data_IF_219941200487
#
_entry.id   IF_219941200487
#
_cell.length_a   1.000
_cell.length_b   1.000
_cell.length_c   1.000
_cell.angle_alpha   90.00
_cell.angle_beta   90.00
_cell.angle_gamma   90.00
#
_symmetry.space_group_name_H-M   'P 1'
#
loop_
_entity.id
_entity.type
_entity.pdbx_description
1 polymer ?
#
# COMPACT_ATOMS: atom_id res chain seq x y z
N UNK A 1 4.94 -21.23 -24.34
CA UNK A 1 4.58 -22.10 -25.93
C UNK A 1 3.60 -21.05 -25.74
N UNK A 2 2.99 -20.75 -26.78
CA UNK A 2 1.70 -20.13 -27.22
C UNK A 2 0.98 -21.12 -27.63
N UNK A 3 -0.44 -21.35 -26.92
CA UNK A 3 -1.16 -22.38 -27.52
C UNK A 3 -2.23 -21.49 -28.54
N UNK A 4 -2.16 -21.11 -29.96
CA UNK A 4 -3.29 -20.55 -30.42
C UNK A 4 -4.54 -21.59 -30.80
N UNK A 5 -5.21 -21.11 -29.78
CA UNK A 5 -6.96 -22.06 -29.89
C UNK A 5 -8.02 -21.18 -31.14
N UNK A 6 -7.62 -21.79 -32.31
CA UNK A 6 -8.76 -20.95 -33.20
C UNK A 6 -10.04 -21.55 -32.55
N UNK A 7 -10.75 -20.35 -32.44
CA UNK A 7 -12.11 -20.23 -32.01
C UNK A 7 -13.48 -20.60 -33.09
N UNK A 8 -12.86 -21.38 -34.05
CA UNK A 8 -14.29 -21.45 -34.80
C UNK A 8 -14.57 -23.49 -35.39
N UNK A 9 -15.75 -23.30 -34.83
CA UNK A 9 -16.83 -24.92 -34.58
C UNK A 9 -16.56 -25.16 -33.36
N UNK A 10 -17.53 -24.71 -32.41
CA UNK A 10 -18.45 -25.83 -31.89
C UNK A 10 -20.02 -25.04 -31.93
N UNK A 11 -20.42 -25.23 -32.47
CA UNK A 11 -21.89 -24.81 -32.67
C UNK A 11 -23.31 -26.06 -32.08
N UNK A 12 -23.74 -25.57 -30.82
CA UNK A 12 -24.25 -26.68 -30.11
C UNK A 12 -25.58 -25.26 -30.54
N UNK A 13 -26.53 -26.23 -30.79
CA UNK A 13 -27.98 -25.95 -31.41
C UNK A 13 -28.73 -25.33 -30.31
N UNK A 14 -29.48 -23.42 -30.73
CA UNK A 14 -30.22 -23.10 -29.70
C UNK A 14 -31.37 -23.51 -29.52
N UNK A 15 -32.17 -23.54 -28.60
CA UNK A 15 -33.48 -24.08 -29.05
C UNK A 15 -34.52 -22.78 -29.04
N UNK A 16 -34.84 -22.33 -29.92
CA UNK A 16 -36.34 -21.07 -29.91
C UNK A 16 -37.66 -21.15 -28.98
N UNK A 17 -37.54 -19.80 -28.68
CA UNK A 17 -39.05 -19.57 -28.15
C UNK A 17 -38.97 -17.91 -28.36
N UNK A 18 -40.06 -17.95 -29.10
CA UNK A 18 -40.49 -16.66 -29.33
C UNK A 18 -39.64 -15.44 -29.97
N UNK A 19 -38.61 -15.50 -30.80
CA UNK A 19 -37.91 -14.66 -32.00
C UNK A 19 -37.65 -13.39 -31.46
N UNK A 20 -37.20 -13.16 -30.07
CA UNK A 20 -36.22 -11.93 -30.20
C UNK A 20 -35.03 -12.53 -29.40
N UNK A 21 -34.00 -12.00 -30.00
CA UNK A 21 -32.21 -12.67 -29.00
C UNK A 21 -32.41 -11.53 -27.69
N UNK A 22 -32.77 -12.04 -26.74
CA UNK A 22 -32.31 -11.41 -25.87
C UNK A 22 -31.18 -11.97 -25.04
N UNK A 23 -29.97 -12.00 -25.77
CA UNK A 23 -28.87 -12.23 -25.04
C UNK A 23 -28.70 -11.56 -24.29
N UNK A 24 -29.06 -12.33 -22.55
CA UNK A 24 -28.75 -11.36 -21.27
C UNK A 24 -27.56 -11.12 -21.37
N UNK A 25 -26.74 -9.73 -20.93
CA UNK A 25 -25.05 -9.35 -21.14
C UNK A 25 -25.22 -9.45 -19.30
N UNK A 26 -24.05 -9.45 -19.28
CA UNK A 26 -23.51 -9.53 -18.04
C UNK A 26 -23.46 -7.72 -17.42
N UNK A 27 -24.37 -7.40 -16.84
CA UNK A 27 -24.54 -5.95 -16.02
C UNK A 27 -22.88 -5.45 -15.95
N UNK A 28 -22.51 -4.20 -16.45
CA UNK A 28 -21.56 -3.29 -16.09
C UNK A 28 -21.64 -1.88 -15.80
N UNK A 29 -20.46 -1.83 -15.21
CA UNK A 29 -20.21 -0.01 -14.95
C UNK A 29 -19.06 -0.11 -15.63
N UNK A 30 -19.10 1.68 -16.79
CA UNK A 30 -18.52 1.84 -17.48
C UNK A 30 -16.80 2.26 -16.34
N UNK A 31 -16.03 2.07 -16.98
CA UNK A 31 -14.47 3.00 -16.43
C UNK A 31 -14.03 4.46 -17.18
N UNK A 32 -13.11 4.87 -16.61
CA UNK A 32 -12.59 6.24 -17.07
C UNK A 32 -11.94 6.34 -17.77
N UNK A 33 -11.43 4.94 -18.38
CA UNK A 33 -10.41 4.51 -19.36
C UNK A 33 -10.68 3.98 -20.68
N UNK A 34 -12.03 3.50 -20.79
CA UNK A 34 -12.71 3.19 -21.95
C UNK A 34 -12.87 1.48 -22.02
N UNK A 35 -13.02 0.92 -20.71
CA UNK A 35 -13.03 -0.43 -20.05
C UNK A 35 -14.25 -0.34 -19.50
N UNK A 36 -14.91 -2.02 -18.75
CA UNK A 36 -16.14 -2.43 -18.30
C UNK A 36 -15.60 -2.95 -17.13
N UNK A 37 -16.14 -3.05 -15.98
CA UNK A 37 -16.20 -3.69 -14.60
C UNK A 37 -17.62 -4.54 -14.68
N UNK A 38 -17.43 -5.87 -14.79
CA UNK A 38 -18.40 -6.64 -13.77
C UNK A 38 -18.74 -6.61 -12.19
N UNK A 39 -19.66 -6.53 -11.96
CA UNK A 39 -19.63 -6.82 -10.28
C UNK A 39 -20.73 -7.62 -10.29
N UNK A 40 -20.27 -9.59 -9.75
CA UNK A 40 -20.77 -10.23 -9.53
C UNK A 40 -21.51 -10.41 -8.25
N UNK A 41 -22.49 -10.68 -8.14
CA UNK A 41 -23.47 -10.41 -6.62
C UNK A 41 -23.98 -11.63 -6.59
N UNK A 42 -25.36 -12.06 -7.57
CA UNK A 42 -26.13 -13.25 -7.57
C UNK A 42 -25.33 -14.21 -7.76
N UNK A 43 -25.61 -15.58 -7.43
CA UNK A 43 -25.67 -16.62 -7.65
C UNK A 43 -25.87 -16.89 -9.36
N UNK A 44 -24.63 -17.80 -10.25
CA UNK A 44 -25.26 -17.89 -11.62
C UNK A 44 -24.11 -19.53 -11.59
N UNK A 45 -24.97 -20.42 -12.46
CA UNK A 45 -24.42 -21.57 -12.99
C UNK A 45 -23.23 -21.24 -13.91
N UNK A 46 -21.96 -22.11 -13.71
CA UNK A 46 -21.28 -22.19 -14.63
C UNK A 46 -21.59 -21.29 -16.12
N UNK A 47 -21.87 -22.74 -16.73
CA UNK A 47 -22.53 -22.72 -18.04
C UNK A 47 -23.48 -21.14 -18.66
N UNK A 48 -24.69 -20.80 -17.74
CA UNK A 48 -25.28 -19.75 -17.73
C UNK A 48 -23.86 -18.55 -17.90
N UNK A 49 -23.30 -18.22 -17.12
CA UNK A 49 -21.70 -17.24 -16.84
C UNK A 49 -20.92 -17.17 -17.96
N UNK A 50 -20.84 -18.66 -18.43
CA UNK A 50 -19.81 -18.55 -19.77
C UNK A 50 -20.79 -18.23 -21.14
N UNK A 51 -21.61 -18.57 -21.23
CA UNK A 51 -22.54 -18.09 -22.61
C UNK A 51 -22.23 -16.41 -22.45
N UNK A 52 -23.50 -15.71 -21.11
CA UNK A 52 -23.20 -14.61 -20.81
C UNK A 52 -22.07 -13.51 -21.53
N UNK A 53 -20.73 -14.08 -20.81
CA UNK A 53 -19.62 -13.92 -21.08
C UNK A 53 -18.83 -13.62 -22.09
N UNK A 54 -19.16 -14.40 -22.83
CA UNK A 54 -18.90 -15.26 -24.53
C UNK A 54 -19.71 -13.50 -25.50
N UNK A 55 -20.76 -13.59 -24.94
CA UNK A 55 -21.64 -12.95 -25.76
C UNK A 55 -21.33 -11.44 -25.17
N UNK A 56 -21.30 -10.99 -24.55
CA UNK A 56 -20.44 -9.65 -23.62
C UNK A 56 -19.21 -9.30 -24.28
N UNK A 57 -18.34 -10.19 -24.19
CA UNK A 57 -17.20 -10.00 -24.96
C UNK A 57 -17.16 -9.35 -26.29
N UNK A 58 -17.97 -10.47 -27.14
CA UNK A 58 -18.30 -9.93 -28.26
C UNK A 58 -18.54 -8.80 -28.59
N UNK A 59 -19.43 -8.34 -27.82
CA UNK A 59 -20.43 -7.06 -28.10
C UNK A 59 -19.19 -6.05 -27.49
N UNK A 60 -18.39 -5.92 -26.76
CA UNK A 60 -17.79 -4.90 -25.99
C UNK A 60 -16.47 -4.64 -26.98
N UNK A 61 -16.19 -6.09 -27.61
CA UNK A 61 -14.93 -5.69 -28.99
C UNK A 61 -15.89 -4.96 -29.88
N UNK A 62 -16.77 -5.26 -30.13
CA UNK A 62 -17.37 -4.48 -31.35
C UNK A 62 -17.13 -3.05 -31.13
N UNK A 63 -17.95 -2.96 -29.70
CA UNK A 63 -17.77 -1.27 -29.07
C UNK A 63 -16.53 -0.79 -28.82
N UNK A 64 -15.28 -1.17 -29.09
CA UNK A 64 -13.89 -0.58 -28.88
C UNK A 64 -13.49 -0.85 -27.12
N UNK A 65 -14.56 -1.29 -26.23
CA UNK A 65 -14.01 -1.19 -25.27
C UNK A 65 -12.07 -1.87 -25.03
N UNK A 66 -11.71 -1.39 -23.60
CA UNK A 66 -10.38 -2.39 -23.78
C UNK A 66 -10.12 -3.38 -22.59
N UNK A 67 -9.99 -2.36 -21.08
CA UNK A 67 -9.94 -3.46 -19.99
C UNK A 67 -11.54 -4.29 -19.81
N UNK A 68 -11.31 -5.41 -19.00
CA UNK A 68 -12.71 -5.64 -18.47
C UNK A 68 -12.13 -6.77 -17.30
N UNK A 69 -13.16 -5.96 -15.92
CA UNK A 69 -12.81 -6.22 -15.09
C UNK A 69 -13.94 -7.01 -14.44
N UNK A 70 -13.90 -8.36 -13.52
CA UNK A 70 -14.30 -8.99 -13.07
C UNK A 70 -14.56 -9.40 -11.89
N UNK A 71 -15.20 -8.51 -10.59
CA UNK A 71 -14.73 -8.46 -8.96
C UNK A 71 -16.32 -9.96 -8.89
N UNK A 72 -15.40 -11.22 -8.22
CA UNK A 72 -16.17 -12.30 -8.08
C UNK A 72 -15.91 -12.48 -6.64
N UNK A 73 -16.95 -12.24 -5.81
CA UNK A 73 -16.86 -12.52 -4.44
C UNK A 73 -16.96 -14.05 -4.06
N UNK A 74 -16.23 -14.06 -2.78
CA UNK A 74 -15.37 -15.13 -2.41
C UNK A 74 -16.59 -17.00 -2.55
N UNK A 75 -17.88 -16.09 -2.08
CA UNK A 75 -18.81 -17.27 -2.80
C UNK A 75 -19.23 -17.87 -3.92
N UNK A 76 -18.24 -17.50 -5.15
CA UNK A 76 -18.67 -17.29 -6.58
C UNK A 76 -17.68 -17.61 -6.93
N UNK A 77 -16.68 -18.55 -5.79
CA UNK A 77 -15.26 -19.09 -6.84
C UNK A 77 -15.28 -20.08 -7.49
N UNK A 78 -16.22 -20.76 -8.18
CA UNK A 78 -16.78 -21.75 -8.69
C UNK A 78 -16.44 -21.25 -10.28
N UNK A 79 -16.79 -19.56 -10.20
CA UNK A 79 -16.78 -19.24 -11.64
C UNK A 79 -15.35 -18.46 -12.40
N UNK A 80 -14.41 -19.09 -10.91
CA UNK A 80 -13.24 -18.51 -11.55
C UNK A 80 -12.63 -19.43 -12.41
N UNK A 81 -12.51 -20.68 -12.55
CA UNK A 81 -11.79 -21.71 -13.26
C UNK A 81 -12.61 -21.28 -14.70
N UNK A 82 -13.79 -20.98 -14.80
CA UNK A 82 -14.44 -20.45 -16.01
C UNK A 82 -13.91 -19.39 -16.73
N UNK A 83 -13.64 -18.03 -16.14
CA UNK A 83 -13.38 -16.60 -16.65
C UNK A 83 -11.73 -17.09 -17.10
N UNK A 84 -10.80 -17.31 -15.94
CA UNK A 84 -9.46 -17.81 -16.39
C UNK A 84 -9.40 -18.65 -17.53
N UNK A 85 -10.40 -19.62 -17.83
CA UNK A 85 -10.15 -20.18 -19.46
C UNK A 85 -10.35 -19.45 -20.53
N UNK A 86 -11.40 -18.66 -20.48
CA UNK A 86 -11.66 -17.54 -21.36
C UNK A 86 -10.49 -16.60 -21.55
N UNK A 87 -9.16 -16.59 -21.21
CA UNK A 87 -8.22 -15.46 -20.79
C UNK A 87 -8.24 -14.79 -19.93
N UNK A 88 -9.21 -14.81 -18.49
CA UNK A 88 -8.72 -13.82 -17.81
C UNK A 88 -7.66 -13.54 -16.86
N UNK A 89 -7.33 -12.87 -16.79
CA UNK A 89 -6.16 -13.96 -15.32
C UNK A 89 -6.32 -13.01 -14.12
N UNK A 90 -5.38 -12.99 -13.30
CA UNK A 90 -5.77 -12.39 -12.08
C UNK A 90 -4.90 -11.36 -11.96
N UNK A 91 -5.10 -9.97 -11.13
CA UNK A 91 -5.25 -9.12 -10.96
C UNK A 91 -4.77 -8.56 -9.76
N UNK A 92 -5.40 -8.90 -8.56
CA UNK A 92 -5.83 -8.71 -6.96
C UNK A 92 -7.01 -9.57 -6.57
N UNK A 93 -6.34 -9.50 -5.24
CA UNK A 93 -7.65 -10.55 -4.14
C UNK A 93 -7.41 -9.68 -2.99
N UNK A 94 -9.15 -9.38 -2.58
CA UNK A 94 -8.81 -9.22 -0.96
C UNK A 94 -9.50 -9.92 -0.30
N UNK A 95 -9.87 -9.92 1.45
CA UNK A 95 -10.32 -10.77 2.14
C UNK A 95 -11.45 -12.16 2.02
N UNK A 96 -12.53 -11.09 0.64
CA UNK A 96 -14.28 -11.00 -0.03
C UNK A 96 -14.17 -11.34 -1.19
N UNK A 97 -13.22 -10.85 -2.05
CA UNK A 97 -13.23 -11.48 -3.42
C UNK A 97 -11.73 -11.44 -4.31
N UNK A 98 -11.78 -11.79 -5.43
CA UNK A 98 -11.43 -12.09 -6.58
C UNK A 98 -11.27 -10.91 -7.62
N UNK A 99 -10.31 -10.04 -8.10
CA UNK A 99 -10.41 -9.44 -9.46
C UNK A 99 -9.87 -9.93 -10.40
N UNK A 100 -10.48 -10.55 -11.62
CA UNK A 100 -9.69 -10.90 -12.52
C UNK A 100 -10.00 -9.24 -13.81
N UNK A 101 -8.67 -9.44 -14.65
CA UNK A 101 -8.96 -8.70 -15.28
C UNK A 101 -8.31 -9.11 -17.06
N UNK A 102 -9.40 -8.88 -18.13
CA UNK A 102 -8.74 -9.31 -19.52
C UNK A 102 -8.77 -7.63 -20.26
N UNK A 103 -7.88 -8.14 -20.87
CA UNK A 103 -7.57 -7.21 -22.47
C UNK A 103 -7.59 -7.34 -24.08
N UNK A 104 -8.72 -6.52 -24.35
CA UNK A 104 -9.58 -6.86 -25.49
C UNK A 104 -8.21 -6.41 -26.71
N UNK A 105 -7.70 -5.13 -26.66
CA UNK A 105 -7.02 -4.98 -27.78
C UNK A 105 -5.79 -5.86 -27.89
N UNK A 106 -5.20 -6.16 -29.27
CA UNK A 106 -3.93 -6.59 -29.62
C UNK A 106 -2.80 -5.97 -29.18
N UNK A 107 -3.14 -4.54 -29.00
CA UNK A 107 -2.01 -3.79 -28.28
C UNK A 107 -1.10 -4.31 -26.58
N UNK A 108 -0.24 -3.82 -26.45
CA UNK A 108 0.78 -3.47 -25.78
C UNK A 108 -1.00 -3.31 -24.76
N UNK A 109 -1.26 -4.32 -22.76
CA UNK A 109 -2.18 -3.49 -22.02
C UNK A 109 -1.65 -2.46 -21.55
N UNK A 110 -2.16 -1.45 -21.10
CA UNK A 110 -2.28 -0.20 -20.57
C UNK A 110 -2.83 -0.40 -18.84
N UNK A 111 -3.41 -1.41 -18.87
CA UNK A 111 -3.54 -2.27 -17.30
C UNK A 111 -2.56 -1.54 -16.42
N UNK A 112 -2.53 -1.34 -15.51
CA UNK A 112 -2.09 -0.68 -14.22
C UNK A 112 -1.29 -2.22 -13.57
N UNK A 113 -0.60 -2.71 -13.47
CA UNK A 113 -0.04 -3.73 -12.46
C UNK A 113 -0.84 -3.48 -10.78
N UNK A 114 -1.14 -4.81 -10.41
CA UNK A 114 -1.48 -4.69 -8.40
C UNK A 114 -0.27 -3.83 -7.77
N UNK A 115 -0.91 -3.30 -6.68
CA UNK A 115 0.17 -2.80 -5.44
C UNK A 115 1.26 -3.93 -5.41
N UNK A 116 2.27 -2.83 -5.44
CA UNK A 116 3.90 -3.35 -5.96
C UNK A 116 5.17 -3.59 -4.38
N UNK A 117 4.29 -2.38 -3.72
CA UNK A 117 5.04 -2.13 -2.09
C UNK A 117 4.14 -2.65 -1.31
N UNK A 118 4.95 -3.00 -0.13
CA UNK A 118 4.44 -2.64 1.04
C UNK A 118 5.13 -1.34 1.85
N UNK A 119 4.32 -0.79 2.68
CA UNK A 119 4.87 0.53 3.63
C UNK A 119 5.25 0.11 4.86
N UNK A 120 6.34 0.51 5.39
CA UNK A 120 6.73 0.67 6.90
C UNK A 120 7.48 1.49 7.40
N UNK A 121 7.06 1.60 8.80
CA UNK A 121 7.73 2.68 9.26
C UNK A 121 8.17 1.89 10.47
N UNK A 122 9.64 3.43 10.55
CA UNK A 122 10.14 3.77 11.79
C UNK A 122 10.38 4.60 12.68
N UNK A 123 10.56 4.55 13.84
CA UNK A 123 9.52 6.03 14.73
C UNK A 123 10.98 6.09 15.82
N UNK A 124 12.01 6.94 15.34
CA UNK A 124 13.33 7.77 15.88
C UNK A 124 12.10 8.61 17.11
N UNK A 125 12.36 8.36 18.25
CA UNK A 125 11.90 9.15 19.28
C UNK A 125 12.76 9.42 20.62
N UNK A 126 13.44 10.87 20.49
CA UNK A 126 14.68 11.05 21.19
C UNK A 126 14.35 12.21 22.41
N UNK A 127 14.41 12.15 24.07
CA UNK A 127 13.69 12.42 24.79
C UNK A 127 14.97 13.73 24.79
N UNK A 128 14.82 14.55 25.90
CA UNK A 128 15.40 15.42 26.40
C UNK A 128 16.76 15.10 27.38
N UNK A 129 16.87 14.22 27.76
CA UNK A 129 17.89 13.48 28.06
C UNK A 129 18.75 12.50 27.26
N UNK A 130 18.79 13.07 25.63
CA UNK A 130 19.48 12.24 24.59
C UNK A 130 19.12 10.67 24.63
N UNK A 131 18.30 10.14 25.19
CA UNK A 131 17.58 9.00 25.20
C UNK A 131 16.93 8.46 24.44
N UNK A 132 16.80 7.16 23.65
CA UNK A 132 16.39 7.13 22.50
C UNK A 132 15.17 5.81 23.09
N UNK A 133 14.17 5.85 22.28
CA UNK A 133 12.64 4.85 22.60
C UNK A 133 13.47 3.59 21.83
N UNK A 134 13.40 2.57 22.62
CA UNK A 134 13.92 1.27 21.86
C UNK A 134 13.19 0.10 22.74
N UNK A 135 13.12 -0.72 21.76
CA UNK A 135 12.09 -2.06 21.44
C UNK A 135 13.04 -3.41 21.16
N UNK A 136 12.83 -4.33 22.01
CA UNK A 136 13.11 -5.78 21.31
C UNK A 136 11.95 -6.48 21.15
N UNK A 137 12.10 -7.18 20.31
CA UNK A 137 10.86 -8.05 19.70
C UNK A 137 11.03 -9.87 20.22
N UNK A 138 9.41 -9.68 20.55
CA UNK A 138 9.24 -11.52 21.20
C UNK A 138 9.59 -12.09 19.74
N UNK A 139 9.37 -11.85 18.59
CA UNK A 139 9.21 -12.76 17.13
C UNK A 139 9.81 -12.21 16.22
N UNK A 140 10.42 -12.98 15.11
CA UNK A 140 11.15 -12.24 13.75
C UNK A 140 12.59 -12.66 14.15
N UNK A 141 13.37 -11.87 13.50
CA UNK A 141 14.71 -12.07 13.07
C UNK A 141 15.67 -11.64 13.91
N UNK A 142 14.83 -10.97 14.81
CA UNK A 142 16.01 -9.97 16.22
C UNK A 142 15.86 -11.11 17.18
N UNK A 143 14.57 -12.09 17.06
CA UNK A 143 14.50 -12.91 18.90
C UNK A 143 15.47 -13.05 19.45
N UNK A 144 15.07 -12.97 20.83
CA UNK A 144 16.84 -13.30 21.50
C UNK A 144 17.61 -13.29 21.33
N UNK A 145 18.40 -12.44 20.31
CA UNK A 145 19.75 -11.24 20.13
C UNK A 145 19.78 -10.50 20.94
N UNK A 146 19.12 -10.24 21.89
CA UNK A 146 19.25 -9.43 22.51
C UNK A 146 19.38 -7.51 21.67
N UNK A 147 19.12 -7.45 20.42
CA UNK A 147 19.14 -6.47 19.72
C UNK A 147 18.06 -5.40 19.69
N UNK A 148 18.78 -4.06 20.53
CA UNK A 148 17.93 -2.98 20.77
C UNK A 148 17.50 -2.69 19.56
N UNK A 149 16.34 -2.06 18.86
CA UNK A 149 16.15 -1.41 17.54
C UNK A 149 14.97 0.03 18.33
N UNK A 150 14.68 0.75 16.88
CA UNK A 150 13.86 1.90 17.20
C UNK A 150 12.58 0.76 16.74
N UNK A 151 11.26 1.78 17.32
CA UNK A 151 9.82 0.74 17.51
C UNK A 151 9.41 0.92 15.93
N UNK A 152 8.90 -0.10 15.17
CA UNK A 152 8.70 -0.53 13.92
C UNK A 152 7.24 -0.97 13.55
N UNK A 153 6.79 -0.48 12.02
CA UNK A 153 5.19 -1.36 11.67
C UNK A 153 5.24 -1.39 10.27
N UNK A 154 4.06 -1.74 10.01
CA UNK A 154 3.69 -1.75 8.60
C UNK A 154 2.34 -0.29 8.82
N UNK A 155 2.30 0.19 7.48
CA UNK A 155 1.43 1.23 7.23
C UNK A 155 -0.18 0.31 6.80
N UNK A 156 -1.05 0.50 7.76
CA UNK A 156 -2.26 -0.18 7.29
C UNK A 156 -3.18 0.55 5.78
N UNK A 157 -4.17 -0.33 5.33
CA UNK A 157 -4.71 0.14 4.25
C UNK A 157 -5.51 1.21 4.53
N UNK A 158 -5.21 2.83 3.94
CA UNK A 158 -5.85 4.03 4.02
C UNK A 158 -5.24 4.80 5.43
N UNK A 159 -4.37 4.43 5.85
CA UNK A 159 -3.29 4.58 6.77
C UNK A 159 -2.32 5.47 6.43
N UNK A 160 -2.64 6.60 7.12
CA UNK A 160 -1.19 7.95 6.87
C UNK A 160 -0.14 7.69 7.34
N UNK A 161 1.26 7.64 7.01
CA UNK A 161 2.76 7.13 7.33
C UNK A 161 2.69 7.82 8.27
N UNK A 162 2.32 9.19 9.32
CA UNK A 162 2.59 9.94 10.38
C UNK A 162 1.76 9.28 11.53
N UNK A 163 0.35 8.77 11.22
CA UNK A 163 -0.62 8.09 11.74
C UNK A 163 0.18 6.92 11.90
N UNK A 164 0.44 5.74 11.43
CA UNK A 164 0.97 4.58 11.71
C UNK A 164 2.34 5.21 12.46
N UNK A 165 3.49 5.69 12.26
CA UNK A 165 4.22 6.04 13.21
C UNK A 165 3.83 6.13 14.55
N UNK A 166 2.85 7.13 14.90
CA UNK A 166 2.40 7.09 16.11
C UNK A 166 1.94 6.23 16.59
N UNK A 167 1.28 5.51 16.02
CA UNK A 167 0.38 3.95 16.45
C UNK A 167 1.42 3.10 17.09
N UNK A 168 1.99 2.80 15.95
CA UNK A 168 3.23 1.68 16.07
C UNK A 168 3.90 1.76 17.50
N UNK A 169 4.21 3.55 17.59
CA UNK A 169 5.16 3.63 19.23
C UNK A 169 3.84 3.31 20.17
N UNK A 170 2.89 3.70 19.91
CA UNK A 170 1.58 3.45 20.91
C UNK A 170 1.59 2.25 21.22
N UNK A 171 1.44 1.48 20.36
CA UNK A 171 1.42 0.07 20.57
C UNK A 171 2.18 -0.72 21.03
N UNK A 172 3.36 -0.73 20.61
CA UNK A 172 4.35 -1.30 21.17
C UNK A 172 4.92 -0.99 22.70
N UNK A 173 4.75 0.60 22.70
CA UNK A 173 5.32 0.68 24.06
C UNK A 173 4.48 1.42 25.35
N UNK A 174 3.69 1.89 24.93
CA UNK A 174 2.00 2.73 25.23
C UNK A 174 2.60 4.43 25.49
N UNK A 175 3.98 4.83 24.94
CA UNK A 175 4.14 6.08 24.58
C UNK A 175 3.37 6.80 23.63
N UNK A 176 3.09 8.02 24.27
CA UNK A 176 2.17 9.20 23.39
C UNK A 176 3.08 10.00 22.51
N UNK A 177 3.03 10.49 21.60
CA UNK A 177 3.63 10.75 20.62
C UNK A 177 3.14 11.89 19.48
N UNK A 178 3.57 12.95 19.16
CA UNK A 178 3.88 14.07 18.24
C UNK A 178 4.67 13.70 16.68
N UNK A 179 4.15 13.77 15.83
CA UNK A 179 5.02 13.21 14.46
C UNK A 179 5.72 14.94 13.86
N UNK A 180 7.00 14.97 14.32
CA UNK A 180 8.24 15.59 13.28
C UNK A 180 7.65 15.70 11.85
N UNK A 181 8.27 14.93 11.68
CA UNK A 181 9.11 14.73 10.49
C UNK A 181 9.37 13.08 9.59
N UNK A 182 9.50 13.10 8.33
CA UNK A 182 10.33 12.02 7.91
C UNK A 182 11.65 12.41 7.55
N UNK A 183 12.22 11.77 8.00
CA UNK A 183 13.61 12.27 7.86
C UNK A 183 14.43 11.02 6.75
N UNK A 184 13.64 10.43 6.28
CA UNK A 184 14.30 9.41 5.05
C UNK A 184 13.27 8.40 4.56
N UNK A 185 13.60 7.83 3.73
CA UNK A 185 12.72 6.58 3.26
C UNK A 185 13.47 5.53 2.33
N UNK A 186 14.03 4.26 2.29
CA UNK A 186 14.41 2.93 1.91
C UNK A 186 13.59 2.52 0.94
N UNK A 187 13.91 2.09 0.00
CA UNK A 187 13.57 1.21 -0.93
C UNK A 187 14.37 -0.20 -0.84
N UNK A 188 13.49 -1.42 -1.01
CA UNK A 188 14.09 -2.73 -1.20
C UNK A 188 13.37 -3.89 -1.89
N UNK A 189 13.81 -4.36 -2.60
CA UNK A 189 12.67 -5.06 -3.73
C UNK A 189 12.84 -6.79 -3.10
N UNK A 190 11.79 -6.88 -3.55
CA UNK A 190 11.24 -8.96 -3.44
C UNK A 190 11.64 -9.28 -1.82
N UNK A 191 11.30 -8.84 -0.96
CA UNK A 191 11.42 -8.88 -0.15
C UNK A 191 10.01 -9.67 0.81
N UNK A 192 9.27 -9.13 0.51
CA UNK A 192 7.70 -10.21 1.35
C UNK A 192 6.99 -10.25 -0.34
N UNK A 193 6.84 -12.04 -0.35
CA UNK A 193 6.28 -12.43 -1.56
C UNK A 193 6.39 -11.26 -2.98
N UNK A 194 7.55 -11.63 -3.27
CA UNK A 194 8.44 -10.83 -4.22
C UNK A 194 8.12 -9.25 -4.38
N UNK A 195 6.85 -8.96 -3.33
CA UNK A 195 6.41 -7.37 -3.54
C UNK A 195 8.14 -6.50 -2.68
N UNK A 196 8.22 -5.39 -3.45
CA UNK A 196 8.92 -4.55 -2.55
C UNK A 196 8.66 -3.43 -0.90
N UNK A 197 9.29 -2.83 -0.50
CA UNK A 197 9.09 -2.56 0.59
C UNK A 197 9.49 -0.85 0.03
N UNK A 198 8.73 -0.07 1.25
CA UNK A 198 9.06 1.22 1.50
C UNK A 198 9.22 1.45 2.36
N UNK A 199 10.34 1.42 3.08
CA UNK A 199 10.56 1.94 4.62
C UNK A 199 11.01 3.31 4.67
N UNK A 200 9.61 4.61 5.98
CA UNK A 200 9.72 5.59 6.02
C UNK A 200 10.44 5.36 7.41
N UNK A 201 11.51 6.39 8.02
CA UNK A 201 12.21 6.93 9.32
C UNK A 201 11.62 7.97 9.24
N UNK A 202 10.89 8.01 10.36
CA UNK A 202 10.08 9.38 11.13
C UNK A 202 10.68 9.60 12.51
N UNK A 203 11.14 11.01 12.38
CA UNK A 203 11.23 11.43 13.93
C UNK A 203 9.71 11.43 14.42
N UNK A 204 9.61 11.48 15.46
CA UNK A 204 8.77 11.99 16.57
C UNK A 204 9.41 12.49 17.79
N UNK A 205 7.92 13.01 19.13
CA UNK A 205 8.21 13.75 19.76
C UNK A 205 8.00 13.31 20.71
N UNK A 206 8.26 12.68 21.94
CA UNK A 206 7.49 12.34 23.51
C UNK A 206 6.67 13.33 24.15
N UNK A 207 5.60 12.62 23.98
CA UNK A 207 4.38 13.75 25.10
C UNK A 207 4.12 12.86 26.36
N UNK A 208 4.76 11.54 26.59
CA UNK A 208 4.56 10.71 28.12
C UNK A 208 5.70 10.27 28.11
N UNK A 209 6.39 9.23 28.83
CA UNK A 209 7.86 8.76 29.38
C UNK A 209 7.27 7.44 29.54
N UNK A 210 6.49 6.91 30.68
CA UNK A 210 5.68 5.86 31.58
C UNK A 210 5.53 4.42 30.36
N UNK A 211 7.09 3.59 30.07
CA UNK A 211 6.48 2.82 29.13
C UNK A 211 5.57 1.78 30.01
N UNK A 212 5.21 1.28 28.85
CA UNK A 212 4.00 -0.21 28.98
C UNK A 212 3.91 -0.73 27.84
N UNK A 213 5.04 -1.77 27.94
CA UNK A 213 5.22 -2.47 26.47
C UNK A 213 4.03 -3.70 26.22
N UNK A 214 3.49 -3.76 24.97
CA UNK A 214 2.57 -4.41 24.68
C UNK A 214 3.23 -6.16 24.89
N UNK A 215 2.40 -6.87 25.06
CA UNK A 215 3.06 -8.37 25.74
C UNK A 215 3.27 -9.46 24.71
N UNK A 216 2.34 -9.36 23.37
CA UNK A 216 2.77 -10.26 22.70
C UNK A 216 3.38 -9.95 21.67
N UNK A 217 4.08 -8.98 21.29
CA UNK A 217 4.93 -8.39 20.26
C UNK A 217 6.36 -8.31 20.76
N UNK A 218 6.23 -7.28 22.01
CA UNK A 218 7.43 -6.87 22.76
C UNK A 218 7.76 -7.61 23.71
N UNK A 219 9.46 -7.73 23.69
CA UNK A 219 9.98 -8.44 24.71
C UNK A 219 10.56 -7.55 25.76
N UNK A 220 11.24 -6.68 25.25
CA UNK A 220 11.29 -5.17 26.37
C UNK A 220 11.57 -3.68 25.48
N UNK A 221 11.25 -2.83 26.58
CA UNK A 221 11.35 -1.81 26.04
C UNK A 221 12.10 -0.75 26.93
N UNK A 222 12.56 0.57 26.68
CA UNK A 222 13.10 0.81 27.70
C UNK A 222 14.36 2.64 26.82
N UNK A 223 14.21 3.57 27.77
CA UNK A 223 14.77 4.85 27.26
C UNK A 223 15.94 4.10 27.24
N UNK A 224 16.80 4.55 26.45
CA UNK A 224 18.27 4.24 26.15
C UNK A 224 18.87 5.03 25.65
N UNK A 225 20.18 5.63 26.38
CA UNK A 225 21.18 6.44 26.14
C UNK A 225 21.59 6.54 24.61
N UNK A 226 21.73 7.54 24.20
CA UNK A 226 21.79 7.64 22.17
C UNK A 226 23.15 6.92 22.38
N UNK A 227 24.50 6.94 22.72
CA UNK A 227 25.75 6.40 22.85
C UNK A 227 25.67 5.13 22.82
N UNK A 228 24.84 4.68 24.04
CA UNK A 228 24.77 3.26 24.03
C UNK A 228 24.08 2.41 23.25
N UNK A 229 23.06 3.40 22.19
CA UNK A 229 21.97 2.73 21.32
C UNK A 229 23.19 2.26 19.80
N UNK A 230 23.65 3.51 19.33
CA UNK A 230 24.66 4.04 18.54
C UNK A 230 25.65 2.89 18.60
N UNK A 231 26.38 2.27 19.86
CA UNK A 231 27.37 1.69 19.74
C UNK A 231 26.69 0.34 19.79
N UNK A 232 25.90 -0.17 19.41
CA UNK A 232 25.74 -1.71 19.59
C UNK A 232 26.27 -1.99 18.24
N UNK A 233 27.17 -3.73 18.14
CA UNK A 233 28.16 -4.00 17.31
C UNK A 233 26.73 -4.08 15.94
N UNK A 234 25.99 -4.60 16.13
CA UNK A 234 25.17 -4.58 15.29
C UNK A 234 24.06 -3.20 14.36
N UNK A 235 24.49 -2.40 15.34
CA UNK A 235 24.28 -0.71 14.26
C UNK A 235 25.74 -0.23 13.75
N UNK A 236 26.22 -0.51 14.07
CA UNK A 236 28.04 -0.69 13.30
C UNK A 236 27.88 -1.38 12.25
N UNK A 237 27.30 -2.83 11.91
CA UNK A 237 27.56 -3.41 10.98
C UNK A 237 26.43 -3.06 9.76
N UNK A 238 25.25 -2.86 10.16
CA UNK A 238 24.38 -3.05 9.25
C UNK A 238 23.64 -1.24 8.96
N UNK A 239 24.03 -1.30 7.42
CA UNK A 239 24.05 0.25 6.75
C UNK A 239 23.02 1.12 7.40
N UNK A 240 21.38 0.05 7.40
CA UNK A 240 20.01 0.93 7.67
C UNK A 240 20.19 1.32 9.06
N UNK A 241 20.92 0.79 10.11
CA UNK A 241 20.95 1.45 11.54
C UNK A 241 22.27 2.70 11.46
N UNK A 242 23.21 2.34 10.96
CA UNK A 242 23.59 3.74 10.80
C UNK A 242 23.47 4.68 10.80
N UNK A 243 22.64 4.27 9.29
CA UNK A 243 21.56 5.93 8.70
C UNK A 243 20.60 6.56 9.66
N UNK A 244 19.84 5.69 10.49
CA UNK A 244 19.08 5.99 11.24
C UNK A 244 19.94 7.14 12.43
N UNK A 245 21.07 6.38 13.32
CA UNK A 245 22.00 7.36 13.71
C UNK A 245 21.77 8.63 13.57
N UNK A 246 23.11 8.23 11.86
CA UNK A 246 23.32 9.80 11.26
C UNK A 246 22.47 10.48 11.30
N UNK A 247 20.97 9.80 10.52
CA UNK A 247 19.89 11.08 10.59
C UNK A 247 19.34 11.80 12.05
N UNK A 248 19.17 10.93 12.71
CA UNK A 248 18.75 11.23 14.30
C UNK A 248 19.80 12.53 14.83
N UNK A 249 21.36 11.74 14.80
CA UNK A 249 22.36 13.34 14.97
C UNK A 249 21.98 14.70 14.14
N UNK A 250 21.94 14.12 12.88
CA UNK A 250 22.03 15.32 11.83
C UNK A 250 20.65 16.14 11.80
N UNK A 251 19.53 15.64 12.64
CA UNK A 251 18.18 16.23 13.06
C UNK A 251 18.96 16.97 13.83
N UNK A 252 19.46 16.55 15.60
CA UNK A 252 19.74 16.96 16.73
C UNK A 252 20.39 18.30 16.39
N UNK A 253 21.68 17.83 16.08
CA UNK A 253 22.99 18.15 16.34
C UNK A 253 23.38 19.02 15.17
N UNK A 254 22.64 19.33 13.50
CA UNK A 254 23.29 19.71 12.77
C UNK A 254 21.79 20.57 11.86
N UNK A 255 21.01 20.76 12.46
CA UNK A 255 19.70 21.19 11.56
C UNK A 255 19.10 20.63 9.99
N UNK A 256 19.40 19.41 10.06
CA UNK A 256 18.68 18.35 9.28
C UNK A 256 17.34 18.69 8.98
N UNK A 257 16.80 18.83 8.26
CA UNK A 257 15.10 19.43 7.91
C UNK A 257 14.21 18.11 7.07
N UNK A 258 13.54 17.06 7.40
CA UNK A 258 12.71 16.55 6.33
C UNK A 258 11.44 16.72 6.17
N UNK A 259 11.03 15.98 6.22
CA UNK A 259 9.38 16.35 5.42
C UNK A 259 8.62 15.92 6.43
N UNK A 260 7.57 16.91 5.98
CA UNK A 260 6.06 17.15 6.98
C UNK A 260 5.04 17.06 6.02
N UNK A 261 4.08 16.53 6.88
CA UNK A 261 2.40 16.75 6.02
C UNK A 261 1.85 17.89 5.53
N UNK A 262 1.71 18.28 4.55
CA UNK A 262 0.77 19.54 4.74
C UNK A 262 -0.56 18.76 4.03
N UNK A 263 -1.78 19.35 4.34
CA UNK A 263 -3.01 19.22 3.86
C UNK A 263 -3.56 20.01 3.01
N UNK A 264 -3.75 19.11 1.57
CA UNK A 264 -3.98 19.45 0.36
C UNK A 264 -5.30 18.71 0.33
N UNK A 265 -6.08 19.78 -0.76
CA UNK A 265 -7.34 18.75 -1.62
C UNK A 265 -6.70 18.64 -2.51
N UNK A 266 -7.52 17.18 -2.76
CA UNK A 266 -7.36 16.34 -4.48
C UNK A 266 -8.26 16.99 -4.80
N UNK A 267 -7.68 16.88 -6.45
CA UNK A 267 -8.49 17.98 -7.70
C UNK A 267 -9.64 16.75 -7.86
N UNK A 268 -9.62 15.25 -7.56
CA UNK A 268 -9.87 14.53 -8.34
C UNK A 268 -11.70 13.78 -6.93
N UNK A 269 -11.11 14.18 -6.01
CA UNK A 269 -11.91 14.13 -4.32
C UNK A 269 -11.86 14.99 -3.35
N UNK A 270 -13.31 14.43 -2.90
CA UNK A 270 -13.18 15.92 -1.19
C UNK A 270 -12.28 15.31 -0.44
N UNK A 271 -11.89 14.05 -0.87
CA UNK A 271 -10.95 13.65 0.61
C UNK A 271 -10.00 14.42 1.10
N UNK A 272 -9.21 14.59 2.07
CA UNK A 272 -7.78 15.25 2.14
C UNK A 272 -6.80 14.63 1.78
N UNK A 273 -5.89 15.01 1.36
CA UNK A 273 -4.67 14.45 0.80
C UNK A 273 -3.75 15.41 1.93
N UNK A 274 -2.23 13.98 2.03
CA UNK A 274 -0.89 15.42 2.38
C UNK A 274 0.41 14.99 1.61
N UNK A 275 0.60 16.23 1.47
CA UNK A 275 2.23 16.16 0.54
C UNK A 275 3.00 16.39 1.55
N UNK A 276 3.89 15.16 1.21
CA UNK A 276 5.36 15.16 2.66
C UNK A 276 5.91 16.44 1.50
N UNK A 277 6.84 17.20 2.45
CA UNK A 277 7.50 18.51 2.22
C UNK A 277 8.56 18.96 2.79
N UNK A 278 9.65 19.57 2.69
CA UNK A 278 10.33 20.40 3.55
C UNK A 278 9.45 21.96 3.95
N UNK A 279 9.28 21.66 4.99
CA UNK A 279 8.37 23.16 5.05
C UNK A 279 9.31 24.25 5.66
N UNK A 280 10.42 24.18 6.48
CA UNK A 280 11.44 25.18 6.69
C UNK A 280 11.98 25.59 5.27
N UNK A 281 12.12 25.28 4.54
CA UNK A 281 12.86 26.11 3.35
C UNK A 281 11.86 26.64 2.08
N UNK A 282 11.10 26.08 2.11
CA UNK A 282 9.67 26.58 1.44
C UNK A 282 9.06 27.91 1.98
N UNK A 283 8.78 27.77 3.68
CA UNK A 283 8.17 29.02 4.30
C UNK A 283 9.63 30.30 4.11
N UNK A 284 10.75 30.16 4.28
CA UNK A 284 11.96 30.45 4.25
C UNK A 284 11.71 31.09 2.55
N UNK A 285 11.47 30.36 1.62
CA UNK A 285 11.40 31.06 0.31
C UNK A 285 9.92 32.17 0.23
N UNK A 286 8.69 31.63 0.84
CA UNK A 286 8.07 32.58 0.74
C UNK A 286 8.10 34.20 1.38
N UNK A 287 9.00 34.15 2.95
CA UNK A 287 9.36 35.32 3.78
C UNK A 287 9.85 36.38 2.88
N UNK A 288 11.00 35.83 1.96
CA UNK A 288 11.97 36.51 1.42
C UNK A 288 11.42 37.36 -0.05
N UNK A 289 10.03 36.49 -0.28
CA UNK A 289 9.50 36.90 -1.93
C UNK A 289 8.24 38.31 -1.30
N UNK A 290 8.11 38.29 0.14
CA UNK A 290 6.94 39.24 0.58
C UNK A 290 7.49 40.47 1.24
N UNK A 291 8.31 41.74 1.00
CA UNK A 291 9.28 42.74 1.67
C UNK A 291 8.49 43.63 1.86
N UNK A 292 6.68 43.52 2.01
CA UNK A 292 5.96 44.70 1.75
C UNK A 292 5.63 44.91 3.43
N UNK A 293 5.62 44.07 4.64
CA UNK A 293 4.91 44.20 5.67
C UNK A 293 6.20 44.97 6.60
N UNK A 294 6.75 44.99 6.79
CA UNK A 294 7.72 45.97 7.55
C UNK A 294 7.80 47.66 7.61
N UNK A 295 6.75 48.18 7.74
CA UNK A 295 6.60 49.38 8.01
C UNK A 295 5.69 49.97 8.99
#
# INVERSE_FOLDING_TARGET
MPISADLSEVVGRPVCRNGVWHDELLPVIDDDHGGVIIEMKEHMDTETFLTMLRASMLQWKQQGKKGVWIKLPIGLIHLVETAVKEGFRYHHAEPSYLMLVFWIPKTASTIPGNATHRVGVGAIILNDKREVLVVQEKSGLLQGTGIWKIPTGVVEEGEEIFVAAMREVKEETGIDTEFVEVLGFRQTHKSFFEKSDLFFICMLHPLSFDIQKQELEIEAAQWMPFEEYAAQPFAQKHELFRYVNELCLAKVDRGYTGFSPRPTVSIFSDHSSFLYLNNQDLDKSRSMNNPEEQN
#
